data_IF_649404053935
#
_entry.id   IF_649404053935
#
_cell.length_a   1.000
_cell.length_b   1.000
_cell.length_c   1.000
_cell.angle_alpha   90.00
_cell.angle_beta   90.00
_cell.angle_gamma   90.00
#
_symmetry.space_group_name_H-M   'P 1'
#
loop_
_entity.id
_entity.type
_entity.pdbx_description
1 polymer ?
#
# COMPACT_ATOMS: atom_id res chain seq x y z
N UNK A 1 -18.81 -20.03 -1.91
CA UNK A 1 -17.92 -19.08 -1.96
C UNK A 1 -19.17 -17.77 -1.40
N UNK A 2 -18.50 -17.11 0.17
CA UNK A 2 -19.85 -16.31 1.00
C UNK A 2 -19.64 -14.78 0.48
N UNK A 3 -20.18 -13.91 0.51
CA UNK A 3 -20.72 -12.85 0.53
C UNK A 3 -18.99 -11.98 0.89
N UNK A 4 -19.29 -11.96 1.87
CA UNK A 4 -17.48 -11.39 2.50
C UNK A 4 -16.17 -11.93 1.46
N UNK A 5 -16.55 -13.49 1.34
CA UNK A 5 -15.05 -13.46 0.26
C UNK A 5 -15.26 -13.04 -1.02
N UNK A 6 -16.18 -12.35 -1.70
CA UNK A 6 -16.46 -11.58 -2.50
C UNK A 6 -15.99 -10.38 -2.65
N UNK A 7 -16.56 -9.81 -1.79
CA UNK A 7 -16.36 -8.27 -1.26
C UNK A 7 -14.42 -8.22 -0.87
N UNK A 8 -14.30 -8.91 -0.20
CA UNK A 8 -12.57 -9.34 -0.23
C UNK A 8 -11.20 -9.52 -1.67
N UNK A 9 -12.31 -10.31 -2.97
CA UNK A 9 -12.22 -10.31 -3.74
C UNK A 9 -11.73 -9.40 -4.62
N UNK A 10 -13.04 -8.16 -4.05
CA UNK A 10 -13.26 -7.06 -5.01
C UNK A 10 -12.23 -5.94 -4.69
N UNK A 11 -11.92 -6.11 -3.54
CA UNK A 11 -11.30 -4.92 -2.95
C UNK A 11 -9.81 -5.53 -3.55
N UNK A 12 -9.23 -6.62 -3.36
CA UNK A 12 -8.06 -7.03 -4.02
C UNK A 12 -7.37 -6.58 -5.47
N UNK A 13 -8.55 -6.40 -5.93
CA UNK A 13 -9.26 -6.60 -7.85
C UNK A 13 -8.96 -4.61 -7.93
N UNK A 14 -9.83 -3.74 -7.10
CA UNK A 14 -9.67 -2.44 -7.19
C UNK A 14 -8.32 -2.16 -6.88
N UNK A 15 -7.44 -2.42 -5.67
CA UNK A 15 -6.10 -2.11 -5.20
C UNK A 15 -5.61 -2.32 -5.73
N UNK A 16 -5.18 -3.74 -6.74
CA UNK A 16 -4.06 -3.72 -8.28
C UNK A 16 -4.54 -3.17 -9.00
N UNK A 17 -5.79 -2.46 -9.48
CA UNK A 17 -5.96 -1.82 -10.52
C UNK A 17 -5.51 -0.16 -10.36
N UNK A 18 -5.77 0.13 -8.81
CA UNK A 18 -5.55 1.59 -8.61
C UNK A 18 -4.02 2.17 -8.16
N UNK A 19 -3.10 0.92 -7.91
CA UNK A 19 -1.93 0.96 -7.47
C UNK A 19 -1.41 2.04 -6.63
N UNK A 20 -2.44 2.35 -5.53
CA UNK A 20 -1.75 3.49 -4.74
C UNK A 20 -0.06 3.68 -4.29
N UNK A 21 0.06 4.75 -4.63
CA UNK A 21 2.06 5.21 -4.53
C UNK A 21 2.63 4.55 -5.30
N UNK A 22 2.05 4.22 -6.73
CA UNK A 22 2.63 3.90 -7.64
C UNK A 22 3.11 5.17 -8.48
N UNK A 23 4.72 4.47 -8.88
CA UNK A 23 5.39 5.67 -9.34
C UNK A 23 7.20 6.15 -8.65
N UNK A 24 7.93 5.73 -8.93
CA UNK A 24 9.12 6.30 -8.73
C UNK A 24 8.82 8.01 -7.28
N UNK A 25 9.66 7.00 -6.09
CA UNK A 25 9.91 8.73 -5.42
C UNK A 25 10.86 9.55 -5.65
N UNK A 26 10.89 10.59 -6.01
CA UNK A 26 11.81 11.69 -6.12
C UNK A 26 12.82 11.52 -4.71
N UNK A 27 14.14 11.51 -4.42
CA UNK A 27 14.52 11.86 -3.80
C UNK A 27 14.39 11.08 -2.20
N UNK A 28 14.25 9.28 -2.46
CA UNK A 28 14.01 8.51 -1.70
C UNK A 28 15.52 9.02 -0.33
N UNK A 29 15.04 8.87 0.84
CA UNK A 29 16.13 8.42 1.94
C UNK A 29 16.87 6.30 1.68
N UNK A 30 16.21 5.92 1.17
CA UNK A 30 16.61 4.48 0.83
C UNK A 30 15.21 3.83 -0.13
N UNK A 31 16.23 2.90 -0.96
CA UNK A 31 15.54 2.34 -1.67
C UNK A 31 15.90 0.69 -1.31
N UNK A 32 14.48 -0.07 -2.17
CA UNK A 32 14.63 -1.43 -2.04
C UNK A 32 14.40 -1.97 -3.25
N UNK A 33 15.22 -3.17 -3.77
CA UNK A 33 14.30 -3.37 -4.87
C UNK A 33 14.51 -5.53 -4.65
N UNK A 34 13.20 -5.95 -4.77
CA UNK A 34 12.94 -7.11 -4.12
C UNK A 34 12.29 -8.03 -5.61
N UNK A 35 12.27 -9.23 -5.69
CA UNK A 35 11.94 -9.94 -6.46
C UNK A 35 11.37 -11.32 -6.12
N UNK A 36 10.59 -12.27 -6.39
CA UNK A 36 10.08 -13.39 -5.96
C UNK A 36 10.43 -14.12 -7.55
N UNK A 37 11.33 -14.88 -7.07
CA UNK A 37 11.56 -15.83 -8.00
C UNK A 37 10.61 -16.85 -8.85
N UNK A 38 9.42 -17.49 -8.26
CA UNK A 38 8.52 -18.39 -8.14
C UNK A 38 7.80 -17.88 -9.50
N UNK A 39 7.35 -16.22 -9.44
CA UNK A 39 6.63 -16.04 -9.86
C UNK A 39 7.15 -14.64 -10.90
N UNK A 40 8.01 -14.74 -10.73
CA UNK A 40 8.71 -13.82 -11.63
C UNK A 40 8.16 -12.07 -11.30
N UNK A 41 7.52 -11.60 -10.03
CA UNK A 41 6.79 -10.11 -9.58
C UNK A 41 8.28 -9.97 -9.49
N UNK A 42 8.42 -8.65 -9.28
CA UNK A 42 9.14 -7.50 -8.82
C UNK A 42 8.71 -5.97 -8.57
N UNK A 43 9.55 -5.72 -7.50
CA UNK A 43 9.17 -4.35 -6.66
C UNK A 43 10.61 -3.53 -6.98
N UNK A 44 10.35 -2.02 -6.75
CA UNK A 44 11.33 -1.18 -6.81
C UNK A 44 10.45 -0.29 -5.79
N UNK A 45 10.95 -0.29 -4.69
CA UNK A 45 10.02 0.88 -3.58
C UNK A 45 11.29 1.78 -2.99
N UNK A 46 10.68 3.39 -3.18
CA UNK A 46 11.59 3.83 -2.33
C UNK A 46 10.43 4.57 -1.05
N UNK A 47 11.80 4.53 0.19
CA UNK A 47 10.63 5.71 1.38
C UNK A 47 11.79 6.94 1.39
N UNK A 48 10.67 7.74 2.31
CA UNK A 48 11.44 9.13 2.81
C UNK A 48 10.08 8.81 4.42
N UNK A 49 11.57 9.47 4.93
CA UNK A 49 11.20 9.24 6.93
C UNK A 49 11.26 10.71 6.85
N UNK A 50 10.21 11.19 7.92
CA UNK A 50 10.52 12.62 8.71
C UNK A 50 10.11 12.43 9.63
N UNK A 51 10.57 12.83 11.13
CA UNK A 51 10.58 12.82 12.96
C UNK A 51 9.96 11.39 12.70
N UNK A 52 10.46 10.52 12.44
CA UNK A 52 10.09 9.02 12.72
C UNK A 52 8.90 8.56 12.19
N UNK A 53 8.38 9.01 11.24
CA UNK A 53 7.41 8.84 10.36
C UNK A 53 7.42 8.40 8.66
N UNK A 54 6.85 7.88 8.19
CA UNK A 54 7.29 7.57 6.50
C UNK A 54 6.17 8.58 6.13
N UNK A 55 7.17 9.34 5.68
CA UNK A 55 6.19 10.73 5.08
C UNK A 55 5.87 11.14 3.58
N UNK A 56 6.48 9.95 2.81
CA UNK A 56 6.11 9.12 1.58
C UNK A 56 6.94 7.79 1.24
N UNK A 57 5.73 7.13 0.30
CA UNK A 57 6.51 5.85 -0.44
C UNK A 57 6.31 6.33 -1.79
N UNK A 58 7.12 5.23 -2.52
CA UNK A 58 7.07 5.58 -3.97
C UNK A 58 7.33 3.87 -4.56
N UNK A 59 6.62 3.26 -5.42
CA UNK A 59 7.23 1.63 -6.06
C UNK A 59 6.87 2.17 -7.34
N UNK A 60 7.20 1.47 -8.06
CA UNK A 60 7.46 0.79 -9.57
C UNK A 60 7.64 -0.90 -9.49
N UNK A 61 7.18 -1.63 -10.33
CA UNK A 61 7.34 -2.63 -10.75
C UNK A 61 5.89 -3.94 -11.06
N UNK A 62 6.13 -5.18 -11.72
CA UNK A 62 5.54 -6.11 -11.96
C UNK A 62 5.17 -6.90 -11.94
N UNK A 63 3.61 -7.33 -11.46
CA UNK A 63 3.76 -8.91 -10.67
C UNK A 63 2.59 -8.72 -11.49
N UNK A 64 1.57 -10.13 -10.20
CA UNK A 64 0.50 -10.64 -10.05
C UNK A 64 -0.58 -9.50 -9.46
N UNK A 65 -1.74 -9.38 -9.52
CA UNK A 65 -3.07 -9.16 -8.64
C UNK A 65 -2.71 -8.39 -7.45
N UNK A 66 -2.22 -9.75 -7.07
CA UNK A 66 -2.46 -10.00 -5.36
C UNK A 66 -0.49 -9.41 -4.87
N UNK A 67 0.43 -9.55 -5.64
CA UNK A 67 1.50 -8.66 -5.23
C UNK A 67 1.08 -6.73 -4.76
N UNK A 68 0.54 -6.38 -6.75
CA UNK A 68 -0.03 -5.05 -7.12
C UNK A 68 -0.87 -4.34 -6.10
N UNK A 69 -1.53 -5.31 -5.51
CA UNK A 69 -3.03 -4.83 -4.41
C UNK A 69 -2.25 -4.34 -2.86
N UNK A 70 -1.15 -5.75 -2.56
CA UNK A 70 -0.45 -5.70 -1.15
C UNK A 70 0.02 -4.62 -0.87
N UNK A 71 0.77 -4.13 -2.02
CA UNK A 71 1.70 -2.78 -1.60
C UNK A 71 0.81 -1.59 -1.73
N UNK A 72 -0.43 -1.60 -2.80
CA UNK A 72 -1.44 -0.64 -2.98
C UNK A 72 -2.15 -0.49 -1.39
N UNK A 73 -2.65 -0.87 -0.79
CA UNK A 73 -3.02 -1.47 0.45
C UNK A 73 -1.63 -1.39 1.57
N UNK A 74 -0.54 -2.14 1.04
CA UNK A 74 0.62 -1.29 2.41
C UNK A 74 1.12 0.33 2.05
N UNK A 75 1.03 0.45 1.11
CA UNK A 75 1.03 1.91 0.93
C UNK A 75 0.41 2.90 1.98
N UNK A 76 -1.14 2.82 1.45
CA UNK A 76 -2.56 3.10 2.66
C UNK A 76 -2.19 2.89 4.01
N UNK A 77 -1.58 1.74 4.05
CA UNK A 77 -2.03 1.21 5.92
C UNK A 77 -0.43 2.05 6.78
N UNK A 78 0.29 2.76 5.48
CA UNK A 78 1.59 3.04 6.28
C UNK A 78 2.21 4.36 6.07
N UNK A 79 1.64 5.07 5.08
CA UNK A 79 1.94 6.29 4.69
C UNK A 79 1.74 7.41 6.20
N UNK A 80 2.47 8.23 6.41
CA UNK A 80 2.08 8.98 7.71
C UNK A 80 2.07 8.46 9.01
N UNK A 81 2.19 7.55 8.85
CA UNK A 81 2.24 6.98 10.01
C UNK A 81 3.84 6.16 10.88
N UNK A 82 3.76 6.16 12.08
CA UNK A 82 5.29 6.08 12.81
C UNK A 82 5.65 5.49 12.83
N UNK A 83 7.28 4.80 12.30
CA UNK A 83 7.67 3.67 12.67
C UNK A 83 7.59 2.23 13.31
N UNK A 84 6.91 2.88 14.50
CA UNK A 84 6.69 1.66 15.82
C UNK A 84 5.19 0.86 14.71
N UNK A 85 4.78 2.07 14.94
CA UNK A 85 2.92 1.77 14.53
C UNK A 85 3.35 0.75 12.85
N UNK A 86 3.93 1.39 12.17
CA UNK A 86 4.41 0.22 10.70
C UNK A 86 4.96 -1.42 11.23
N UNK A 87 5.95 -1.25 12.10
CA UNK A 87 6.73 -2.22 12.17
C UNK A 87 4.90 -3.19 13.21
N UNK A 88 4.53 -2.82 13.88
CA UNK A 88 3.57 -3.58 14.14
C UNK A 88 2.23 -4.00 13.22
N UNK A 89 2.48 -3.26 11.98
CA UNK A 89 1.59 -3.41 11.10
C UNK A 89 2.12 -4.28 9.86
N UNK A 90 3.81 -4.65 9.86
CA UNK A 90 4.38 -5.37 8.99
C UNK A 90 4.18 -6.96 10.06
N UNK A 91 3.90 -6.88 11.54
CA UNK A 91 4.25 -8.06 11.69
C UNK A 91 2.33 -9.03 12.02
N UNK A 92 1.42 -7.94 11.96
CA UNK A 92 0.44 -7.94 12.27
C UNK A 92 -0.32 -8.68 10.67
N UNK A 93 0.21 -8.25 9.20
CA UNK A 93 0.11 -8.39 8.06
C UNK A 93 0.76 -9.92 7.76
N UNK A 94 2.08 -10.00 8.13
CA UNK A 94 3.12 -11.67 8.29
C UNK A 94 2.17 -12.39 9.27
N UNK A 95 1.56 -12.52 10.23
CA UNK A 95 0.59 -12.93 10.93
C UNK A 95 -0.27 -13.81 10.56
N UNK A 96 -1.20 -12.81 9.55
CA UNK A 96 -2.32 -13.07 8.63
C UNK A 96 -1.57 -13.85 7.55
N UNK A 97 -0.97 -13.78 6.86
CA UNK A 97 -0.18 -14.33 5.37
C UNK A 97 0.05 -15.48 6.32
N UNK A 98 0.88 -16.06 7.70
CA UNK A 98 1.14 -17.18 7.66
C UNK A 98 0.07 -18.01 8.45
N UNK A 99 -0.87 -17.44 8.86
CA UNK A 99 -2.25 -18.17 9.35
C UNK A 99 -2.53 -19.55 8.49
N UNK A 100 -2.35 -19.96 7.69
CA UNK A 100 -3.01 -20.40 6.98
C UNK A 100 -4.48 -20.70 6.41
N UNK A 101 -5.01 -19.52 6.70
CA UNK A 101 -6.31 -19.70 6.39
C UNK A 101 -7.00 -19.75 7.95
N UNK A 102 -6.77 -19.75 8.81
CA UNK A 102 -7.26 -19.95 10.31
C UNK A 102 -7.99 -18.22 10.81
N UNK A 103 -7.23 -17.65 10.31
CA UNK A 103 -7.13 -16.23 10.40
C UNK A 103 -6.55 -16.06 11.73
N UNK A 104 -6.55 -14.41 11.92
CA UNK A 104 -6.20 -13.89 13.08
C UNK A 104 -7.06 -13.01 13.97
N UNK A 105 -6.54 -12.77 15.34
CA UNK A 105 -7.81 -11.64 16.27
C UNK A 105 -8.58 -10.65 15.09
N UNK A 106 -9.38 -10.75 15.43
CA UNK A 106 -10.34 -9.56 15.31
C UNK A 106 -9.85 -8.20 14.81
N UNK A 107 -9.43 -7.54 16.40
CA UNK A 107 -8.83 -6.50 16.59
C UNK A 107 -7.13 -6.37 15.74
N UNK A 108 -6.58 -7.48 14.85
CA UNK A 108 -5.79 -7.32 13.76
C UNK A 108 -6.44 -6.91 12.89
N UNK A 109 -7.07 -8.01 12.59
CA UNK A 109 -7.76 -7.46 10.95
C UNK A 109 -8.43 -6.12 10.73
N UNK A 110 -8.90 -5.43 12.27
CA UNK A 110 -9.62 -4.34 12.23
C UNK A 110 -8.30 -3.09 11.68
N UNK A 111 -7.02 -3.35 12.31
CA UNK A 111 -5.66 -2.81 12.37
C UNK A 111 -5.06 -2.79 10.53
N UNK A 112 -5.58 -3.73 10.06
CA UNK A 112 -5.07 -4.01 8.95
C UNK A 112 -6.11 -3.40 7.98
N UNK A 113 -7.06 -3.17 8.06
CA UNK A 113 -8.34 -2.34 7.19
C UNK A 113 -8.63 -2.99 6.14
N UNK A 114 -8.29 -2.50 5.15
CA UNK A 114 -8.30 -3.74 3.39
C UNK A 114 -7.07 -4.54 3.28
N UNK A 115 -5.79 -4.75 4.13
CA UNK A 115 -5.19 -5.86 4.11
C UNK A 115 -6.06 -6.54 5.26
N UNK A 116 -6.94 -6.59 6.06
CA UNK A 116 -8.04 -8.20 6.18
C UNK A 116 -8.24 -9.24 4.76
N UNK A 117 -8.67 -7.95 3.87
CA UNK A 117 -8.87 -8.59 2.60
C UNK A 117 -7.79 -10.25 1.78
N UNK A 118 -6.48 -9.70 2.65
CA UNK A 118 -5.30 -11.09 2.15
C UNK A 118 -5.64 -12.28 3.24
N UNK A 119 -6.91 -12.48 3.99
CA UNK A 119 -7.22 -13.99 4.81
C UNK A 119 -7.31 -14.57 3.97
N UNK A 120 -8.17 -14.40 2.57
CA UNK A 120 -8.15 -16.18 1.50
C UNK A 120 -7.09 -16.03 0.70
N UNK A 121 -5.77 -15.04 0.96
CA UNK A 121 -4.83 -15.69 0.26
C UNK A 121 -3.84 -16.83 0.72
N UNK A 122 -3.74 -16.53 2.48
CA UNK A 122 -3.25 -16.97 3.36
C UNK A 122 -3.28 -18.53 3.22
N UNK A 123 -4.57 -19.04 2.68
CA UNK A 123 -4.17 -20.52 2.44
C UNK A 123 -3.64 -20.71 1.25
N UNK A 124 -2.82 -20.09 0.13
CA UNK A 124 -2.12 -20.40 -0.77
C UNK A 124 -0.42 -20.20 -0.69
N UNK A 125 0.30 -21.13 -0.28
CA UNK A 125 1.73 -20.41 -0.07
C UNK A 125 2.68 -19.95 -1.31
N UNK A 126 2.26 -20.17 -2.06
CA UNK A 126 2.87 -19.65 -3.65
C UNK A 126 2.61 -18.08 -3.73
N UNK A 127 1.03 -17.49 -3.31
CA UNK A 127 0.52 -16.58 -3.12
C UNK A 127 0.63 -15.69 -1.94
N UNK A 128 1.21 -16.30 -0.97
CA UNK A 128 1.30 -15.62 0.47
C UNK A 128 3.09 -14.68 -0.04
N UNK A 129 3.64 -15.23 -0.84
CA UNK A 129 4.99 -14.95 -1.19
C UNK A 129 5.13 -13.82 -1.64
N UNK A 130 3.76 -13.49 -2.72
CA UNK A 130 3.50 -12.39 -3.22
C UNK A 130 2.63 -11.26 -2.83
N UNK A 131 2.35 -11.44 -1.59
CA UNK A 131 1.85 -10.67 -0.80
C UNK A 131 2.83 -10.56 0.08
N UNK A 132 4.03 -10.69 0.39
CA UNK A 132 5.06 -10.29 1.17
C UNK A 132 5.63 -9.21 0.69
N UNK A 133 5.96 -9.53 -0.69
CA UNK A 133 6.80 -9.30 -1.98
C UNK A 133 7.22 -7.21 -1.21
N UNK A 134 6.06 -6.56 -1.41
CA UNK A 134 5.86 -5.07 -0.97
C UNK A 134 6.49 -4.99 0.27
N UNK A 135 6.01 -5.66 1.43
CA UNK A 135 6.30 -5.52 2.73
C UNK A 135 7.63 -6.05 3.16
N UNK A 136 8.51 -6.67 2.36
CA UNK A 136 9.92 -7.45 2.32
C UNK A 136 10.53 -6.13 1.84
N UNK A 137 10.47 -5.73 0.81
CA UNK A 137 10.53 -4.26 0.20
C UNK A 137 10.39 -3.16 1.13
N UNK A 138 9.63 -2.54 1.60
CA UNK A 138 9.79 -2.13 3.10
C UNK A 138 10.31 -1.89 4.09
N UNK A 139 10.30 -3.43 4.64
CA UNK A 139 11.37 -3.39 5.84
C UNK A 139 12.93 -3.33 5.57
N UNK A 140 13.24 -3.59 4.40
CA UNK A 140 14.69 -3.19 3.70
C UNK A 140 14.70 -1.72 3.15
N UNK A 141 14.73 -1.45 3.15
CA UNK A 141 14.36 -0.32 2.48
C UNK A 141 14.26 0.89 4.08
N UNK A 142 13.58 0.67 4.61
CA UNK A 142 13.95 0.94 6.37
C UNK A 142 15.24 0.84 6.98
N UNK A 143 15.52 -0.42 7.20
CA UNK A 143 16.59 -0.99 7.30
C UNK A 143 17.76 0.24 6.43
N UNK A 144 17.90 0.42 5.56
CA UNK A 144 18.99 1.24 4.64
C UNK A 144 18.73 2.64 5.09
N UNK A 145 17.79 3.08 4.90
CA UNK A 145 17.65 4.48 5.79
C UNK A 145 18.51 4.64 7.11
N UNK A 146 18.75 3.47 7.33
CA UNK A 146 19.64 4.18 9.00
C UNK A 146 18.78 4.22 10.35
N UNK A 147 17.08 4.83 9.84
CA UNK A 147 16.23 5.50 10.48
C UNK A 147 15.94 3.79 11.45
N UNK A 148 16.31 3.68 12.40
CA UNK A 148 15.65 2.65 13.57
C UNK A 148 14.80 3.03 14.37
N UNK A 149 13.58 2.62 14.41
CA UNK A 149 12.71 2.64 16.00
C UNK A 149 12.91 2.83 16.71
N UNK A 150 13.26 4.16 17.34
CA UNK A 150 13.54 3.74 18.66
C UNK A 150 12.68 2.75 19.40
N UNK A 151 13.47 2.02 19.94
CA UNK A 151 12.99 1.09 21.03
C UNK A 151 12.34 1.74 22.69
N UNK A 152 12.47 2.71 22.53
CA UNK A 152 12.09 3.65 23.63
C UNK A 152 10.40 4.80 23.23
N UNK A 153 9.76 4.25 22.87
CA UNK A 153 8.52 4.07 22.62
C UNK A 153 7.95 3.94 24.23
N UNK A 154 7.79 4.80 24.84
CA UNK A 154 6.60 4.57 26.30
C UNK A 154 5.84 5.69 25.21
N UNK A 155 4.73 4.80 25.72
CA UNK A 155 3.53 5.35 25.08
C UNK A 155 3.13 6.48 25.88
N UNK A 156 2.89 7.63 24.88
CA UNK A 156 1.86 8.52 25.85
C UNK A 156 0.62 7.67 25.96
N UNK A 157 0.27 7.50 27.01
CA UNK A 157 -1.30 7.31 27.10
C UNK A 157 -2.48 8.46 26.44
N UNK A 158 -2.71 8.65 25.34
CA UNK A 158 -3.24 9.72 24.89
C UNK A 158 -4.57 8.61 23.56
N UNK A 159 -5.16 7.82 24.19
CA UNK A 159 -6.27 7.41 23.60
C UNK A 159 -7.12 8.68 22.25
N UNK A 160 -6.32 9.77 21.77
CA UNK A 160 -7.26 10.19 20.62
C UNK A 160 -7.78 9.98 19.70
N UNK A 161 -9.02 9.13 19.63
CA UNK A 161 -9.76 9.25 17.99
C UNK A 161 -8.78 9.66 16.79
N UNK A 162 -8.53 8.71 16.20
CA UNK A 162 -8.09 8.96 14.73
C UNK A 162 -8.47 9.66 14.23
N UNK A 163 -8.37 11.22 13.34
CA UNK A 163 -9.46 11.89 12.49
C UNK A 163 -9.87 10.81 11.28
N UNK A 164 -11.20 10.25 11.33
CA UNK A 164 -11.89 9.89 10.23
C UNK A 164 -12.20 11.10 9.14
N UNK A 165 -11.53 11.02 7.94
CA UNK A 165 -11.95 11.98 6.75
C UNK A 165 -10.31 12.13 6.72
N UNK A 166 -9.49 11.98 5.71
CA UNK A 166 -9.00 12.58 4.67
C UNK A 166 -9.66 13.49 3.88
N UNK A 167 -9.61 14.80 3.68
CA UNK A 167 -10.30 15.43 2.82
C UNK A 167 -9.99 15.21 1.01
N UNK A 168 -10.81 14.82 0.49
CA UNK A 168 -10.90 14.48 -1.25
C UNK A 168 -10.40 16.02 -1.28
N UNK A 169 -9.25 15.97 -2.27
CA UNK A 169 -9.14 17.25 -3.04
C UNK A 169 -10.09 17.37 -4.18
N UNK A 170 -10.28 18.62 -4.23
CA UNK A 170 -11.47 19.22 -5.03
C UNK A 170 -11.00 18.83 -6.73
N UNK A 171 -12.29 17.75 -7.40
CA UNK A 171 -11.58 17.52 -8.50
C UNK A 171 -11.73 18.66 -9.63
N UNK A 172 -10.66 18.98 -9.82
CA UNK A 172 -10.51 20.48 -11.05
C UNK A 172 -11.32 20.04 -11.99
N UNK A 173 -12.68 21.21 -11.90
CA UNK A 173 -13.15 21.41 -12.60
C UNK A 173 -12.79 21.79 -14.00
N UNK A 174 -13.20 21.30 -15.18
CA UNK A 174 -13.56 22.02 -16.69
C UNK A 174 -12.20 22.66 -17.07
N UNK A 175 -11.41 22.38 -17.76
CA UNK A 175 -10.61 22.61 -18.71
C UNK A 175 -11.32 23.47 -19.92
N UNK A 176 -11.63 24.57 -19.95
CA UNK A 176 -11.67 25.60 -21.27
C UNK A 176 -11.23 25.14 -22.73
N UNK A 177 -12.60 24.52 -23.36
CA UNK A 177 -12.37 24.51 -24.83
C UNK A 177 -12.56 25.21 -25.57
N UNK A 178 -11.27 26.23 -26.25
CA UNK A 178 -11.26 27.33 -27.35
C UNK A 178 -12.48 26.59 -28.41
N UNK A 179 -13.51 27.29 -28.56
CA UNK A 179 -14.27 27.12 -30.00
C UNK A 179 -12.95 27.88 -31.30
N UNK A 180 -13.06 26.39 -31.59
CA UNK A 180 -11.98 26.66 -33.23
C UNK A 180 -13.34 26.80 -34.17
N UNK A 181 -13.40 28.12 -34.88
CA UNK A 181 -14.16 28.61 -35.89
C UNK A 181 -13.60 28.10 -37.22
N UNK A 182 -14.49 27.25 -37.38
CA UNK A 182 -13.77 26.98 -39.09
C UNK A 182 -14.35 27.59 -40.43
N UNK A 183 -13.21 28.35 -41.07
CA UNK A 183 -13.12 28.81 -42.05
C UNK A 183 -13.64 27.98 -43.39
N UNK A 184 -14.74 27.78 -43.85
CA UNK A 184 -15.18 26.86 -45.06
C UNK A 184 -16.53 27.06 -45.31
N UNK A 185 -17.18 28.06 -45.51
CA UNK A 185 -17.83 28.62 -46.57
C UNK A 185 -17.16 29.78 -47.19
N UNK A 186 -17.00 29.40 -48.60
CA UNK A 186 -16.99 30.52 -49.93
C UNK A 186 -17.07 29.78 -51.00
N UNK A 187 -17.48 29.82 -51.93
CA UNK A 187 -17.37 29.36 -53.51
C UNK A 187 -18.00 28.05 -53.76
N UNK A 188 -19.19 29.03 -54.70
CA UNK A 188 -19.67 28.40 -55.64
C UNK A 188 -20.20 27.04 -56.07
#
# INVERSE_FOLDING_TARGET
MNELDQLYQQVILDHSRERHGAGALKDPDATSHQVNPTCGDEVTLGVRVVDGRIAAIGWEGEGCSISQASISVMHDLVTGVDLAAVARLERDFDALMHSRGRGVDESILDELEDGAAFEGVSKYPNRVKCALLGWMALKDALAKSGVVPSADGALPADGGPRPSSRPVPPADGGADRPSQTDPRRSHE
#
